data_IF_692880037411
#
_entry.id   IF_692880037411
#
_cell.length_a   1.000
_cell.length_b   1.000
_cell.length_c   1.000
_cell.angle_alpha   90.00
_cell.angle_beta   90.00
_cell.angle_gamma   90.00
#
_symmetry.space_group_name_H-M   'P 1'
#
loop_
_entity.id
_entity.type
_entity.pdbx_description
1 polymer ?
#
# COMPACT_ATOMS: atom_id res chain seq x y z
N UNK A 1 16.41 6.67 9.88
CA UNK A 1 16.53 8.09 9.43
C UNK A 1 16.11 7.59 7.84
N UNK A 2 16.88 7.02 7.02
CA UNK A 2 15.84 6.29 5.48
C UNK A 2 15.10 5.80 5.37
N UNK A 3 14.24 5.20 6.14
CA UNK A 3 12.87 4.66 6.43
C UNK A 3 11.52 5.99 6.30
N UNK A 4 12.42 6.61 6.79
CA UNK A 4 11.51 7.85 6.88
C UNK A 4 10.95 9.08 5.68
N UNK A 5 12.41 9.10 5.09
CA UNK A 5 12.42 9.71 3.77
C UNK A 5 11.85 9.11 2.43
N UNK A 6 11.79 7.88 2.45
CA UNK A 6 11.39 6.85 1.83
C UNK A 6 10.21 6.89 1.48
N UNK A 7 9.22 6.58 2.76
CA UNK A 7 8.17 6.75 2.90
C UNK A 7 7.27 7.86 2.78
N UNK A 8 8.20 9.10 3.07
CA UNK A 8 7.16 10.75 2.26
C UNK A 8 7.51 11.10 0.94
N UNK A 9 8.36 10.20 0.51
CA UNK A 9 8.42 10.05 -1.29
C UNK A 9 7.56 8.82 -2.21
N UNK A 10 7.23 7.80 -1.41
CA UNK A 10 6.42 6.50 -1.79
C UNK A 10 5.09 6.98 -1.84
N UNK A 11 3.81 6.36 -2.10
CA UNK A 11 2.64 6.48 -2.15
C UNK A 11 2.38 5.84 -0.86
N UNK A 12 1.69 6.27 0.36
CA UNK A 12 1.69 5.65 1.57
C UNK A 12 -0.34 5.10 1.65
N UNK A 13 -0.76 5.79 0.63
CA UNK A 13 -2.56 5.41 0.50
C UNK A 13 -2.54 4.99 -1.40
N UNK A 14 -2.99 4.14 -1.63
CA UNK A 14 -3.49 3.70 -2.85
C UNK A 14 -5.15 3.93 -3.10
N UNK A 15 -5.61 4.94 -3.98
CA UNK A 15 -6.88 4.38 -4.36
C UNK A 15 -7.16 3.63 -5.72
N UNK A 16 -8.02 2.42 -5.50
CA UNK A 16 -8.04 1.19 -6.62
C UNK A 16 -9.85 1.50 -7.01
N UNK A 17 -10.29 1.41 -7.98
CA UNK A 17 -11.44 1.49 -8.24
C UNK A 17 -12.08 -0.23 -8.42
N UNK A 18 -13.04 -0.48 -7.93
CA UNK A 18 -13.92 -1.47 -7.29
C UNK A 18 -14.82 -1.81 -8.17
N UNK A 19 -15.35 -3.11 -8.64
CA UNK A 19 -16.59 -3.14 -9.58
C UNK A 19 -16.87 -4.84 -9.09
N UNK A 20 -18.26 -4.95 -8.81
CA UNK A 20 -18.93 -6.51 -8.15
C UNK A 20 -17.79 -7.12 -6.88
N UNK A 21 -17.30 -6.12 -6.47
CA UNK A 21 -16.58 -6.54 -5.39
C UNK A 21 -15.04 -7.14 -5.43
N UNK A 22 -15.07 -6.84 -6.37
CA UNK A 22 -13.03 -6.77 -6.88
C UNK A 22 -12.67 -6.05 -7.12
N UNK A 23 -11.29 -5.61 -6.92
CA UNK A 23 -10.33 -4.29 -6.74
C UNK A 23 -9.78 -4.63 -8.48
N UNK A 24 -10.50 -3.40 -9.16
CA UNK A 24 -9.76 -3.32 -10.94
C UNK A 24 -8.40 -3.25 -10.92
N UNK A 25 -7.58 -4.39 -10.83
CA UNK A 25 -5.98 -4.12 -10.59
C UNK A 25 -5.82 -4.97 -12.51
N UNK A 26 -5.17 -4.48 -12.68
CA UNK A 26 -3.83 -4.93 -14.48
C UNK A 26 -3.71 -6.70 -14.23
N UNK A 27 -3.42 -6.86 -15.44
CA UNK A 27 -3.01 -8.49 -15.30
C UNK A 27 -2.10 -8.45 -14.45
N UNK A 28 -0.65 -8.03 -14.52
CA UNK A 28 0.23 -7.56 -13.82
C UNK A 28 0.52 -6.34 -12.44
N UNK A 29 -0.50 -5.60 -12.02
CA UNK A 29 -0.24 -5.56 -10.79
C UNK A 29 -0.84 -6.06 -9.67
N UNK A 30 0.07 -5.54 -8.71
CA UNK A 30 -0.10 -5.80 -7.53
C UNK A 30 0.25 -4.78 -6.52
N UNK A 31 -0.46 -5.46 -5.34
CA UNK A 31 -0.30 -4.08 -4.19
C UNK A 31 0.29 -4.91 -2.88
N UNK A 32 1.65 -4.03 -2.66
CA UNK A 32 2.14 -4.06 -1.95
C UNK A 32 2.36 -3.70 -0.86
N UNK A 33 2.92 -3.97 0.35
CA UNK A 33 3.19 -3.43 1.96
C UNK A 33 4.62 -3.75 2.16
N UNK A 34 5.32 -2.40 1.82
CA UNK A 34 6.95 -1.87 1.79
C UNK A 34 7.48 -2.09 2.98
N UNK A 35 7.88 -2.76 3.94
CA UNK A 35 8.76 -1.91 5.34
C UNK A 35 9.73 -1.80 4.70
N UNK A 36 10.22 -0.39 5.01
CA UNK A 36 11.48 0.24 4.85
C UNK A 36 12.07 -0.16 6.32
N UNK A 37 11.86 -0.32 7.27
CA UNK A 37 12.83 -0.43 8.36
C UNK A 37 13.51 -1.82 8.38
N UNK A 38 14.78 -2.00 8.83
CA UNK A 38 15.42 -3.46 8.63
C UNK A 38 15.39 -4.52 10.02
N UNK A 39 14.33 -3.88 10.82
CA UNK A 39 13.53 -4.77 11.95
C UNK A 39 11.86 -5.11 11.62
N UNK A 40 11.50 -6.22 11.60
CA UNK A 40 10.80 -6.47 11.30
C UNK A 40 9.62 -5.79 12.10
N UNK A 41 7.97 -5.47 11.45
CA UNK A 41 7.63 -4.53 12.60
C UNK A 41 5.79 -5.37 12.06
N UNK A 42 4.84 -5.22 13.07
CA UNK A 42 3.37 -5.40 12.80
C UNK A 42 3.13 -4.10 11.68
N UNK A 43 2.76 -4.38 11.25
CA UNK A 43 1.44 -3.01 10.24
C UNK A 43 -0.11 -3.45 10.41
N UNK A 44 -0.18 -2.17 10.08
CA UNK A 44 -2.01 -2.04 10.05
C UNK A 44 -1.81 -1.34 8.42
N UNK A 45 -2.83 -1.90 7.62
CA UNK A 45 -3.33 -1.29 6.20
C UNK A 45 -4.91 -1.17 6.57
N UNK A 46 -5.48 -0.05 6.87
CA UNK A 46 -7.12 0.53 6.51
C UNK A 46 -7.36 0.36 5.67
N UNK A 47 -8.78 -0.03 5.13
CA UNK A 47 -9.56 0.13 3.80
C UNK A 47 -10.74 0.72 4.19
N UNK A 48 -11.17 1.55 3.32
CA UNK A 48 -12.38 2.48 3.58
C UNK A 48 -13.19 2.45 1.71
N UNK A 49 -14.41 2.18 1.83
CA UNK A 49 -15.27 2.37 0.91
C UNK A 49 -15.94 3.58 0.91
N UNK A 50 -16.02 4.33 -0.13
CA UNK A 50 -17.20 5.40 0.19
C UNK A 50 -18.25 4.85 -0.86
#
# INVERSE_FOLDING_TARGET
MPAHIKAALLPTSLQIPVRGGRPMLGQWQGIYLVEHRDAPHRRRVAVHFA
#
